data_IF_296938968443
#
_entry.id   IF_296938968443
#
_cell.length_a   1.000
_cell.length_b   1.000
_cell.length_c   1.000
_cell.angle_alpha   90.00
_cell.angle_beta   90.00
_cell.angle_gamma   90.00
#
_symmetry.space_group_name_H-M   'P 1'
#
loop_
_entity.id
_entity.type
_entity.pdbx_description
1 polymer ?
#
# COMPACT_ATOMS: atom_id res chain seq x y z
N UNK A 1 35.05 43.31 11.53
CA UNK A 1 34.47 42.00 11.99
C UNK A 1 33.08 41.96 11.27
N UNK A 2 33.33 41.09 10.27
CA UNK A 2 32.09 40.60 9.90
C UNK A 2 31.39 39.45 10.28
N UNK A 3 30.13 39.59 10.30
CA UNK A 3 29.61 38.41 10.71
C UNK A 3 29.22 37.62 10.10
N UNK A 4 30.08 36.47 9.71
CA UNK A 4 29.44 35.39 8.76
C UNK A 4 28.24 34.98 9.66
N UNK A 5 27.42 35.10 8.79
CA UNK A 5 25.62 34.17 8.95
C UNK A 5 25.97 32.36 8.62
N UNK A 6 25.87 32.58 9.89
CA UNK A 6 25.75 30.43 9.79
C UNK A 6 24.35 30.27 8.71
N UNK A 7 25.29 30.36 7.52
CA UNK A 7 24.48 29.42 6.74
C UNK A 7 23.72 28.59 7.29
N UNK A 8 22.33 28.54 7.09
CA UNK A 8 20.79 27.97 7.25
C UNK A 8 21.25 26.38 6.74
N UNK A 9 21.80 25.53 7.99
CA UNK A 9 22.43 24.11 7.83
C UNK A 9 21.08 23.47 7.64
N UNK A 10 21.01 22.57 6.62
CA UNK A 10 19.58 22.42 6.48
C UNK A 10 18.61 22.45 5.34
N UNK A 11 18.69 23.65 5.04
CA UNK A 11 17.49 24.33 4.04
C UNK A 11 17.62 23.80 2.90
N UNK A 12 18.92 23.77 2.54
CA UNK A 12 19.46 23.20 0.88
C UNK A 12 18.80 21.97 0.30
N UNK A 13 18.18 21.82 -1.29
CA UNK A 13 17.84 20.99 -2.06
C UNK A 13 18.40 19.47 -1.88
N UNK A 14 19.43 19.40 -1.60
CA UNK A 14 20.20 18.06 -1.29
C UNK A 14 20.05 17.33 -0.14
N UNK A 15 20.07 18.89 1.13
CA UNK A 15 19.66 18.25 2.64
C UNK A 15 18.62 17.92 2.93
N UNK A 16 17.41 18.27 2.08
CA UNK A 16 16.07 17.57 2.01
C UNK A 16 15.97 16.43 1.12
N UNK A 17 16.71 16.62 -0.14
CA UNK A 17 16.72 14.72 -1.04
C UNK A 17 17.12 13.74 -0.07
N UNK A 18 18.21 14.21 0.43
CA UNK A 18 19.20 13.27 1.96
C UNK A 18 18.07 12.61 2.64
N UNK A 19 17.23 13.59 3.11
CA UNK A 19 16.43 13.39 4.49
C UNK A 19 14.98 12.48 3.91
N UNK A 20 14.72 12.43 2.42
CA UNK A 20 13.61 11.73 1.65
C UNK A 20 13.85 10.68 1.29
N UNK A 21 15.27 10.38 0.77
CA UNK A 21 15.97 9.23 0.46
C UNK A 21 16.34 8.17 2.20
N UNK A 22 16.77 9.19 3.21
CA UNK A 22 17.05 8.54 4.67
C UNK A 22 15.09 7.89 5.03
N UNK A 23 13.87 8.59 4.89
CA UNK A 23 13.03 7.89 5.25
C UNK A 23 12.38 6.79 4.18
N UNK A 24 12.87 7.25 3.25
CA UNK A 24 12.71 5.73 2.40
C UNK A 24 13.25 4.86 2.49
N UNK A 25 14.13 4.79 2.85
CA UNK A 25 15.26 3.08 3.24
C UNK A 25 14.83 2.83 4.58
N UNK A 26 14.50 3.86 5.52
CA UNK A 26 14.31 3.68 6.77
C UNK A 26 12.63 3.09 6.56
N UNK A 27 11.43 3.19 6.18
CA UNK A 27 10.73 2.71 6.21
C UNK A 27 9.92 1.07 5.09
N UNK A 28 11.23 1.13 4.37
CA UNK A 28 11.85 0.12 3.85
C UNK A 28 11.90 -0.89 4.31
N UNK A 29 13.20 -0.30 5.11
CA UNK A 29 13.64 -1.50 5.77
C UNK A 29 12.76 -2.16 7.30
N UNK A 30 11.93 -1.32 7.13
CA UNK A 30 10.88 -1.47 8.77
C UNK A 30 9.75 -2.23 8.03
N UNK A 31 8.79 -2.10 6.67
CA UNK A 31 8.23 -2.72 6.11
C UNK A 31 8.64 -4.22 5.72
N UNK A 32 10.06 -4.20 5.32
CA UNK A 32 10.53 -5.86 4.90
C UNK A 32 10.63 -6.28 6.16
N UNK A 33 11.10 -5.85 7.21
CA UNK A 33 11.36 -6.65 8.87
C UNK A 33 9.91 -6.92 9.50
N UNK A 34 8.91 -6.12 8.49
CA UNK A 34 7.60 -6.52 9.86
C UNK A 34 6.63 -7.59 8.81
N UNK A 35 6.58 -7.10 7.83
CA UNK A 35 6.17 -7.99 6.19
C UNK A 35 7.39 -9.61 5.80
N UNK A 36 8.34 -9.72 6.71
CA UNK A 36 9.23 -10.77 6.18
C UNK A 36 9.10 -12.22 6.93
N UNK A 37 8.30 -12.84 7.87
CA UNK A 37 7.53 -13.75 8.66
C UNK A 37 6.49 -14.34 7.60
N UNK A 38 6.23 -13.20 6.64
CA UNK A 38 4.92 -13.77 5.77
C UNK A 38 5.51 -13.93 4.56
N UNK A 39 6.53 -13.33 3.98
CA UNK A 39 7.43 -13.29 2.45
C UNK A 39 8.29 -14.20 2.81
N UNK A 40 9.05 -14.91 4.06
CA UNK A 40 9.93 -15.93 4.43
C UNK A 40 8.59 -16.90 4.39
N UNK A 41 7.80 -16.89 4.62
CA UNK A 41 6.25 -17.90 4.68
C UNK A 41 6.07 -18.61 2.90
N UNK A 42 6.08 -17.27 2.48
CA UNK A 42 5.77 -17.38 0.60
C UNK A 42 6.63 -18.38 0.05
N UNK A 43 8.14 -17.74 0.75
CA UNK A 43 9.35 -18.51 -0.23
C UNK A 43 9.42 -19.31 0.04
N UNK A 44 9.00 -20.10 1.56
CA UNK A 44 8.69 -21.89 1.84
C UNK A 44 7.77 -22.29 1.05
N UNK A 45 7.26 -21.86 0.52
CA UNK A 45 5.40 -22.24 -0.07
C UNK A 45 5.77 -23.04 -1.44
N UNK A 46 5.53 -23.75 -1.48
CA UNK A 46 5.80 -24.24 -3.24
C UNK A 46 4.48 -23.29 -3.96
N UNK A 47 4.72 -22.93 -5.11
CA UNK A 47 3.56 -22.79 -6.07
C UNK A 47 2.78 -23.84 -6.63
N UNK A 48 2.04 -24.03 -5.81
CA UNK A 48 0.75 -24.91 -5.87
C UNK A 48 -0.62 -24.42 -5.94
N UNK A 49 -1.47 -24.59 -6.82
CA UNK A 49 -3.00 -23.88 -6.73
C UNK A 49 -3.56 -24.17 -5.06
N UNK A 50 -3.24 -26.04 -4.54
CA UNK A 50 -3.18 -26.19 -3.27
C UNK A 50 -3.20 -24.90 -1.88
N UNK A 51 -1.71 -24.47 -1.98
CA UNK A 51 -1.28 -23.80 -1.16
C UNK A 51 -1.58 -21.83 -1.15
N UNK A 52 -3.13 -21.99 -2.39
CA UNK A 52 -3.64 -20.26 -2.11
C UNK A 52 -3.90 -19.69 -1.14
N UNK A 53 -4.80 -20.52 -0.22
CA UNK A 53 -5.03 -20.09 0.91
C UNK A 53 -4.10 -19.79 2.41
N UNK A 54 -3.18 -21.00 1.88
CA UNK A 54 -1.88 -20.70 2.49
C UNK A 54 -0.92 -19.21 2.17
N UNK A 55 -1.18 -19.10 1.16
CA UNK A 55 -0.27 -17.48 0.40
C UNK A 55 -1.01 -16.96 0.92
N UNK A 56 -2.45 -16.64 1.26
CA UNK A 56 -3.10 -15.48 1.86
C UNK A 56 -3.02 -15.40 3.13
N UNK A 57 -2.85 -16.66 3.97
CA UNK A 57 -2.42 -16.20 5.74
C UNK A 57 -1.02 -15.98 5.37
N UNK A 58 -0.02 -15.83 4.90
CA UNK A 58 1.39 -15.54 4.54
C UNK A 58 1.27 -13.75 4.43
N UNK A 59 0.29 -13.16 3.35
CA UNK A 59 -0.04 -11.99 3.15
C UNK A 59 -0.48 -11.21 4.25
N UNK A 60 -1.07 -11.85 5.51
CA UNK A 60 -1.97 -11.04 6.27
C UNK A 60 -1.19 -9.90 6.68
N UNK A 61 0.64 -10.18 7.45
CA UNK A 61 1.16 -9.13 7.83
C UNK A 61 1.25 -8.07 6.94
N UNK A 62 1.38 -8.00 5.54
CA UNK A 62 1.40 -6.73 5.09
C UNK A 62 0.58 -5.60 4.79
N UNK A 63 -0.81 -6.38 5.15
CA UNK A 63 -2.22 -5.21 5.81
C UNK A 63 -1.28 -4.35 6.76
N UNK A 64 -1.55 -4.40 8.13
CA UNK A 64 -0.50 -3.39 8.69
C UNK A 64 1.08 -2.79 8.47
N UNK A 65 1.45 -3.11 8.12
CA UNK A 65 3.21 -2.91 7.30
C UNK A 65 2.60 -1.72 6.08
N UNK A 66 1.82 -2.20 5.39
CA UNK A 66 1.71 -1.19 4.19
C UNK A 66 0.99 -0.07 4.52
N UNK A 67 -0.22 0.02 5.62
CA UNK A 67 -1.18 0.95 5.96
C UNK A 67 0.30 2.00 7.08
N UNK A 68 0.70 1.22 8.01
CA UNK A 68 1.82 1.93 8.43
C UNK A 68 3.02 2.78 8.15
N UNK A 69 3.70 2.45 6.71
CA UNK A 69 4.17 2.73 6.00
C UNK A 69 3.78 3.81 5.36
N UNK A 70 2.44 3.82 4.64
CA UNK A 70 1.56 4.78 4.16
C UNK A 70 1.20 5.93 5.36
N UNK A 71 1.18 5.73 6.80
CA UNK A 71 1.08 7.03 7.64
C UNK A 71 2.51 7.84 7.72
N UNK A 72 3.72 6.74 7.83
CA UNK A 72 5.27 7.46 8.31
C UNK A 72 5.25 8.05 6.99
N UNK A 73 5.08 8.01 5.87
CA UNK A 73 5.30 8.64 4.73
C UNK A 73 4.61 9.99 4.36
N UNK A 74 3.23 9.91 4.84
CA UNK A 74 2.48 11.29 4.95
C UNK A 74 3.17 12.27 5.91
N UNK A 75 3.14 11.52 7.21
CA UNK A 75 3.64 12.69 8.19
C UNK A 75 4.92 12.39 8.44
N UNK A 76 5.92 12.50 7.40
CA UNK A 76 7.11 13.01 7.27
C UNK A 76 7.75 14.22 7.90
N UNK A 77 8.29 14.46 8.60
CA UNK A 77 8.31 16.31 8.52
C UNK A 77 9.83 16.33 8.00
N UNK A 78 9.53 17.18 6.62
CA UNK A 78 10.26 18.31 6.18
C UNK A 78 11.38 18.73 6.91
N UNK A 79 11.30 18.99 8.16
CA UNK A 79 12.38 19.46 9.12
C UNK A 79 13.54 18.65 9.64
N UNK A 80 14.62 18.67 9.52
CA UNK A 80 15.91 18.07 9.39
C UNK A 80 16.18 17.60 11.02
N UNK A 81 15.60 18.70 11.80
CA UNK A 81 15.81 18.60 13.35
C UNK A 81 14.95 17.63 13.99
N UNK A 82 13.96 17.41 13.09
CA UNK A 82 12.93 16.36 13.74
C UNK A 82 12.59 14.72 12.97
N UNK A 83 13.83 14.89 12.79
CA UNK A 83 13.25 13.27 11.40
C UNK A 83 13.70 11.97 12.20
N UNK A 84 12.73 11.56 12.72
CA UNK A 84 11.82 10.39 13.06
C UNK A 84 11.26 9.11 12.55
N UNK A 85 11.74 8.57 11.13
CA UNK A 85 11.00 7.80 10.24
C UNK A 85 10.66 6.57 11.04
N UNK A 86 10.96 5.74 12.10
CA UNK A 86 10.88 4.76 12.37
C UNK A 86 9.85 4.92 13.68
N UNK A 87 10.04 6.00 14.55
CA UNK A 87 8.95 6.08 15.57
C UNK A 87 7.61 6.38 14.80
N UNK A 88 7.43 7.46 13.80
CA UNK A 88 6.57 7.52 13.02
C UNK A 88 5.64 6.23 12.32
N UNK A 89 6.53 5.44 11.83
CA UNK A 89 6.26 3.77 11.69
C UNK A 89 5.29 2.90 12.55
N UNK A 90 6.35 3.21 13.80
CA UNK A 90 5.69 2.30 14.96
C UNK A 90 4.46 2.83 15.38
N UNK A 91 4.49 4.40 15.39
CA UNK A 91 3.05 4.55 15.82
C UNK A 91 1.47 4.32 14.66
N UNK A 92 2.23 4.68 13.29
CA UNK A 92 1.62 4.50 12.60
C UNK A 92 0.91 2.73 12.71
N UNK A 93 1.80 2.10 12.97
CA UNK A 93 1.79 0.62 13.15
C UNK A 93 0.47 0.30 14.16
N UNK A 94 1.03 0.77 15.39
CA UNK A 94 0.22 0.25 16.68
C UNK A 94 -1.65 1.29 16.47
N UNK A 95 -1.39 2.65 15.57
CA UNK A 95 -2.96 3.08 15.39
C UNK A 95 -3.71 2.29 14.43
N UNK A 96 -3.09 1.64 13.42
CA UNK A 96 -3.63 1.30 12.26
C UNK A 96 -3.54 -0.47 12.02
N UNK A 97 -2.87 -1.12 12.91
CA UNK A 97 -2.90 -2.37 12.69
C UNK A 97 -4.13 -3.02 12.71
N UNK A 98 -5.43 -3.11 13.65
CA UNK A 98 -6.29 -3.58 14.20
C UNK A 98 -7.53 -2.88 12.84
N UNK A 99 -7.56 -1.73 12.25
CA UNK A 99 -8.35 -1.50 11.29
C UNK A 99 -7.85 -2.02 10.33
N UNK A 100 -6.59 -1.81 9.88
CA UNK A 100 -6.07 -2.44 8.60
C UNK A 100 -6.18 -4.19 8.66
N UNK A 101 -6.14 -5.04 9.76
CA UNK A 101 -6.59 -6.50 9.16
C UNK A 101 -7.76 -6.64 9.54
N UNK A 102 -8.83 -5.97 9.86
CA UNK A 102 -10.26 -5.87 9.62
C UNK A 102 -11.08 -5.68 8.20
N UNK A 103 -10.04 -4.80 7.79
CA UNK A 103 -10.36 -4.54 6.21
C UNK A 103 -9.93 -5.44 5.09
N UNK A 104 -8.24 -5.90 5.13
CA UNK A 104 -7.64 -6.43 4.72
C UNK A 104 -7.61 -7.80 4.33
N UNK A 105 -8.24 -8.40 5.72
CA UNK A 105 -8.82 -10.37 6.08
C UNK A 105 -9.42 -10.46 4.60
N UNK A 106 -11.02 -9.55 4.67
CA UNK A 106 -12.41 -9.73 3.68
C UNK A 106 -11.81 -9.41 2.40
N UNK A 107 -10.56 -8.74 2.46
CA UNK A 107 -10.21 -8.40 0.57
C UNK A 107 -9.49 -9.44 0.27
N UNK A 108 -8.58 -10.05 1.46
CA UNK A 108 -7.35 -11.19 0.94
C UNK A 108 -8.57 -12.42 1.07
N UNK A 109 -9.59 -12.73 1.58
CA UNK A 109 -10.33 -13.46 1.27
C UNK A 109 -10.98 -13.71 0.22
N UNK A 110 -11.31 -12.45 -0.60
CA UNK A 110 -12.29 -12.52 -1.55
C UNK A 110 -11.25 -12.75 -2.73
N UNK A 111 -10.10 -12.44 -2.64
CA UNK A 111 -8.89 -12.07 -3.82
C UNK A 111 -8.56 -13.68 -3.59
N UNK A 112 -8.53 -14.37 -2.54
CA UNK A 112 -8.04 -15.84 -2.50
C UNK A 112 -9.39 -16.95 -3.70
N UNK A 113 -9.89 -16.47 -3.32
CA UNK A 113 -11.35 -17.33 -4.01
C UNK A 113 -11.71 -16.88 -4.81
N UNK A 114 -11.17 -15.65 -5.85
CA UNK A 114 -11.11 -15.62 -7.18
C UNK A 114 -9.82 -16.25 -7.68
N UNK A 115 -8.90 -15.77 -7.73
CA UNK A 115 -7.36 -16.52 -7.86
C UNK A 115 -7.74 -18.01 -7.90
N UNK A 116 -8.33 -18.97 -6.82
CA UNK A 116 -8.40 -20.01 -6.44
C UNK A 116 -9.51 -20.56 -7.82
N UNK A 117 -10.34 -19.66 -8.19
CA UNK A 117 -11.63 -19.97 -9.04
C UNK A 117 -11.17 -19.93 -10.70
N UNK A 118 -9.55 -18.27 -10.50
CA UNK A 118 -9.23 -18.72 -11.91
C UNK A 118 -8.33 -19.63 -12.28
N UNK A 119 -7.58 -20.31 -11.33
CA UNK A 119 -6.71 -21.26 -11.29
C UNK A 119 -7.44 -22.93 -11.68
N UNK A 120 -8.40 -22.96 -11.41
CA UNK A 120 -9.37 -24.17 -11.56
C UNK A 120 -10.00 -24.03 -12.83
N UNK A 121 -10.06 -23.23 -13.53
CA UNK A 121 -11.28 -22.66 -14.14
C UNK A 121 -11.75 -23.24 -15.72
N UNK A 122 -10.63 -24.04 -16.12
CA UNK A 122 -10.11 -25.11 -16.97
C UNK A 122 -11.40 -26.30 -16.62
N UNK A 123 -11.58 -26.59 -15.41
CA UNK A 123 -12.22 -27.71 -14.75
C UNK A 123 -13.89 -26.91 -14.72
N UNK A 124 -14.23 -25.97 -14.99
CA UNK A 124 -15.43 -25.26 -14.97
C UNK A 124 -16.84 -25.91 -15.84
N UNK A 125 -15.36 -25.78 -17.63
CA UNK A 125 -15.98 -25.94 -18.65
C UNK A 125 -17.09 -24.47 -18.97
N UNK A 126 -16.54 -23.50 -18.36
CA UNK A 126 -17.94 -22.05 -18.64
C UNK A 126 -16.56 -21.36 -19.79
N UNK A 127 -17.89 -20.40 -20.42
CA UNK A 127 -17.19 -19.48 -21.18
C UNK A 127 -16.12 -19.08 -20.61
N UNK A 128 -14.75 -18.66 -21.65
CA UNK A 128 -13.59 -18.02 -21.42
C UNK A 128 -13.83 -16.57 -20.71
N UNK A 129 -15.19 -15.89 -21.33
CA UNK A 129 -15.42 -14.56 -21.07
C UNK A 129 -16.17 -14.12 -19.27
N UNK A 130 -16.36 -15.10 -18.51
CA UNK A 130 -16.57 -15.48 -17.19
C UNK A 130 -14.87 -14.95 -16.51
N UNK A 131 -13.89 -16.16 -17.00
CA UNK A 131 -12.32 -15.60 -16.51
C UNK A 131 -12.44 -13.69 -16.44
N UNK A 132 -12.68 -13.16 -17.98
CA UNK A 132 -12.49 -12.02 -17.77
C UNK A 132 -13.06 -11.00 -16.78
N UNK A 133 -14.40 -11.43 -16.42
CA UNK A 133 -15.25 -10.70 -15.49
C UNK A 133 -14.54 -11.07 -14.50
N UNK A 134 -14.35 -12.71 -14.00
CA UNK A 134 -13.27 -12.52 -12.94
C UNK A 134 -12.23 -11.62 -12.42
N UNK A 135 -11.61 -11.96 -13.52
CA UNK A 135 -9.93 -10.77 -13.26
C UNK A 135 -10.95 -9.50 -13.36
N UNK A 136 -11.47 -8.76 -14.04
CA UNK A 136 -12.18 -7.40 -13.78
C UNK A 136 -12.15 -6.91 -12.47
N UNK A 137 -13.22 -8.18 -11.94
CA UNK A 137 -13.47 -8.02 -10.27
C UNK A 137 -12.31 -8.29 -9.21
N UNK A 138 -11.13 -8.69 -9.69
CA UNK A 138 -10.47 -9.34 -9.24
C UNK A 138 -9.36 -7.89 -9.06
N UNK A 139 -9.21 -7.07 -10.31
CA UNK A 139 -8.77 -5.78 -10.06
C UNK A 139 -9.16 -4.65 -9.88
N UNK A 140 -10.74 -4.63 -9.75
CA UNK A 140 -11.59 -4.10 -9.58
C UNK A 140 -11.00 -3.93 -7.64
N UNK A 141 -11.42 -4.94 -7.09
CA UNK A 141 -10.99 -4.96 -5.32
C UNK A 141 -9.47 -4.71 -5.40
N UNK A 142 -8.39 -5.12 -5.78
CA UNK A 142 -7.13 -4.65 -5.62
C UNK A 142 -7.25 -3.11 -5.79
N UNK A 143 -7.93 -2.14 -6.66
CA UNK A 143 -7.75 -1.05 -6.83
C UNK A 143 -8.37 -0.06 -5.63
N UNK A 144 -9.69 -1.50 -5.27
CA UNK A 144 -10.61 -0.41 -4.11
C UNK A 144 -9.99 -0.64 -2.78
N UNK A 145 -9.34 -1.59 -2.27
CA UNK A 145 -8.06 -2.37 -1.22
C UNK A 145 -7.09 -0.98 -1.58
N UNK A 146 -6.33 -0.58 -2.48
CA UNK A 146 -5.59 0.41 -2.40
C UNK A 146 -6.17 2.13 -2.04
N UNK A 147 -7.21 2.54 -2.61
CA UNK A 147 -7.67 3.23 -2.00
C UNK A 147 -8.37 3.29 -0.64
N UNK A 148 -9.15 2.19 0.30
CA UNK A 148 -9.28 1.71 1.14
C UNK A 148 -8.30 1.91 2.62
N UNK A 149 -6.93 1.18 1.98
CA UNK A 149 -5.73 1.10 2.86
C UNK A 149 -4.96 2.36 3.45
N UNK A 150 -5.69 3.64 1.87
CA UNK A 150 -5.09 4.78 1.79
C UNK A 150 -5.54 5.74 3.04
N UNK A 151 -7.14 5.61 3.05
CA UNK A 151 -7.98 6.17 3.65
C UNK A 151 -7.88 5.75 5.34
N UNK A 152 -7.40 4.34 5.53
CA UNK A 152 -7.30 3.69 6.84
C UNK A 152 -5.95 4.08 7.65
N UNK A 153 -5.29 4.25 6.97
CA UNK A 153 -3.77 4.78 7.09
C UNK A 153 -3.89 6.48 7.80
N UNK A 154 -4.70 7.05 7.07
CA UNK A 154 -4.91 8.20 7.31
C UNK A 154 -6.00 8.72 7.89
N UNK A 155 -7.12 8.61 8.28
CA UNK A 155 -8.24 8.77 9.05
C UNK A 155 -9.01 6.95 9.80
N UNK A 156 -9.35 7.42 10.68
CA UNK A 156 -9.62 6.89 11.97
C UNK A 156 -11.52 6.49 11.57
N UNK A 157 -12.00 6.06 10.50
CA UNK A 157 -13.45 5.48 10.39
C UNK A 157 -13.44 4.49 10.99
N UNK A 158 -14.74 3.73 11.13
CA UNK A 158 -15.15 2.85 10.82
C UNK A 158 -14.74 2.02 9.73
N UNK A 159 -14.40 1.16 9.88
CA UNK A 159 -13.82 0.08 8.35
C UNK A 159 -15.18 0.08 7.34
N UNK A 160 -16.29 0.07 7.57
CA UNK A 160 -17.88 0.23 7.10
C UNK A 160 -17.87 1.39 5.88
N UNK A 161 -17.45 2.22 6.93
CA UNK A 161 -17.72 3.51 6.26
C UNK A 161 -16.20 3.89 5.36
N UNK A 162 -15.40 3.72 5.80
CA UNK A 162 -13.57 3.74 4.75
C UNK A 162 -14.09 2.52 3.91
N UNK A 163 -14.82 1.70 3.85
CA UNK A 163 -14.73 1.00 2.85
C UNK A 163 -16.03 1.14 1.99
N UNK A 164 -17.22 1.71 2.04
CA UNK A 164 -17.96 2.69 1.13
C UNK A 164 -17.44 4.17 0.98
N UNK A 165 -16.60 4.29 1.61
CA UNK A 165 -16.03 5.89 0.92
C UNK A 165 -15.37 5.60 -0.04
N UNK A 166 -14.25 4.39 0.14
CA UNK A 166 -13.35 4.20 -0.89
C UNK A 166 -13.72 3.50 -2.28
N UNK A 167 -14.87 2.70 -2.52
CA UNK A 167 -15.95 2.33 -3.43
C UNK A 167 -16.37 4.09 -4.06
N UNK A 168 -16.80 4.41 -3.47
CA UNK A 168 -17.39 6.22 -3.97
C UNK A 168 -15.88 6.54 -4.97
N UNK A 169 -14.95 6.75 -4.40
CA UNK A 169 -14.03 7.43 -4.58
C UNK A 169 -13.08 6.72 -6.01
N UNK A 170 -13.53 5.19 -6.01
CA UNK A 170 -13.32 4.15 -7.25
C UNK A 170 -13.66 4.99 -8.46
N UNK A 171 -14.85 5.54 -8.67
CA UNK A 171 -15.81 6.27 -9.53
C UNK A 171 -15.74 7.64 -9.77
N UNK A 172 -15.98 8.36 -8.31
CA UNK A 172 -15.70 10.01 -8.71
C UNK A 172 -14.20 10.50 -8.65
N UNK A 173 -13.24 9.68 -8.45
CA UNK A 173 -11.61 10.07 -9.09
C UNK A 173 -11.00 9.21 -9.95
N UNK A 174 -11.52 9.28 -11.48
CA UNK A 174 -10.64 8.48 -12.29
C UNK A 174 -9.32 9.19 -12.49
N UNK A 175 -8.84 10.11 -12.17
CA UNK A 175 -7.20 10.09 -12.65
C UNK A 175 -6.59 9.67 -11.06
N UNK A 176 -7.02 9.60 -9.58
CA UNK A 176 -6.50 8.58 -9.09
C UNK A 176 -6.62 7.55 -9.25
N UNK A 177 -7.60 6.69 -9.62
CA UNK A 177 -8.18 5.15 -9.81
C UNK A 177 -7.11 5.20 -11.45
N UNK A 178 -7.05 5.75 -11.71
CA UNK A 178 -5.87 5.44 -13.44
C UNK A 178 -4.40 5.35 -12.71
N UNK A 179 -3.91 6.36 -12.07
CA UNK A 179 -2.58 6.16 -11.30
C UNK A 179 -2.46 5.04 -10.30
N UNK A 180 -3.58 4.96 -9.27
CA UNK A 180 -3.52 3.56 -8.53
C UNK A 180 -3.60 2.39 -9.70
N UNK A 181 -4.11 2.04 -10.74
CA UNK A 181 -4.12 1.09 -11.72
C UNK A 181 -2.91 0.91 -13.13
N UNK A 182 -2.44 1.99 -12.92
CA UNK A 182 -0.67 2.12 -13.72
C UNK A 182 -0.03 1.69 -12.34
N UNK A 183 -0.09 2.03 -11.46
CA UNK A 183 0.89 1.44 -10.10
C UNK A 183 0.37 0.19 -9.96
N UNK A 184 -0.23 -0.61 -10.04
CA UNK A 184 -0.42 -1.76 -10.07
C UNK A 184 -0.20 -2.67 -11.30
N UNK A 185 -0.68 -2.58 -12.64
CA UNK A 185 -0.01 -2.78 -13.83
C UNK A 185 1.61 -2.89 -13.41
N UNK A 186 2.35 -1.66 -13.44
CA UNK A 186 3.62 -1.59 -13.02
C UNK A 186 4.19 -3.03 -12.14
N UNK A 187 3.69 -2.85 -10.55
CA UNK A 187 3.92 -3.77 -9.75
C UNK A 187 4.07 -5.27 -10.07
N UNK A 188 2.43 -5.83 -10.86
CA UNK A 188 2.49 -6.47 -11.55
C UNK A 188 3.69 -7.02 -12.44
N UNK A 189 3.74 -6.21 -13.61
CA UNK A 189 4.67 -6.28 -14.98
C UNK A 189 6.43 -6.52 -14.27
N UNK A 190 6.65 -5.93 -12.63
CA UNK A 190 7.60 -5.71 -12.33
C UNK A 190 7.81 -7.43 -11.44
N UNK A 191 7.21 -7.85 -10.97
CA UNK A 191 6.83 -9.02 -9.96
C UNK A 191 6.94 -10.47 -11.33
N UNK A 192 6.59 -9.97 -12.50
CA UNK A 192 6.18 -11.29 -13.48
C UNK A 192 7.44 -11.32 -14.94
N UNK A 193 8.34 -9.85 -14.44
CA UNK A 193 8.61 -9.85 -15.86
C UNK A 193 10.46 -9.73 -15.16
N UNK A 194 11.03 -9.48 -13.99
CA UNK A 194 12.05 -9.04 -13.71
C UNK A 194 11.99 -9.96 -12.53
N UNK A 195 11.92 -9.67 -11.14
CA UNK A 195 11.95 -10.54 -9.92
C UNK A 195 10.92 -10.40 -9.01
N UNK A 196 10.47 -11.56 -8.07
CA UNK A 196 9.37 -11.08 -7.32
C UNK A 196 10.48 -10.50 -6.23
N UNK A 197 11.00 -10.23 -5.93
CA UNK A 197 11.54 -9.53 -4.97
C UNK A 197 12.06 -7.82 -5.14
N UNK A 198 11.61 -7.61 -6.96
CA UNK A 198 11.65 -6.11 -7.08
C UNK A 198 10.73 -5.01 -6.13
N UNK A 199 9.38 -5.65 -6.64
CA UNK A 199 8.04 -4.89 -5.96
C UNK A 199 7.89 -4.43 -4.45
N UNK A 200 8.98 -5.35 -3.72
CA UNK A 200 9.07 -5.60 -2.28
C UNK A 200 10.18 -4.56 -1.41
N UNK A 201 10.91 -4.34 -2.97
CA UNK A 201 12.50 -3.37 -2.65
C UNK A 201 12.18 -2.05 -3.12
N UNK A 202 10.96 -2.21 -3.99
CA UNK A 202 10.35 -0.37 -4.45
C UNK A 202 9.14 -0.57 -3.50
N UNK A 203 8.48 -0.86 -2.81
CA UNK A 203 7.88 -1.03 -1.79
C UNK A 203 7.39 0.76 -1.57
N UNK A 204 8.32 1.56 -0.36
CA UNK A 204 8.02 2.27 -0.07
C UNK A 204 7.98 3.62 -1.26
N UNK A 205 8.60 3.57 -2.54
CA UNK A 205 8.41 4.43 -3.51
C UNK A 205 7.10 4.18 -4.25
N UNK A 206 6.81 3.06 -4.45
CA UNK A 206 5.46 2.93 -4.82
C UNK A 206 4.56 3.18 -3.97
N UNK A 207 4.29 3.14 -2.83
CA UNK A 207 3.21 4.23 -1.95
C UNK A 207 3.24 5.10 -1.82
N UNK A 208 4.67 6.16 -2.13
CA UNK A 208 4.66 7.58 -1.68
C UNK A 208 4.26 7.70 -2.74
N UNK A 209 3.97 7.28 -4.38
CA UNK A 209 3.64 8.07 -5.97
C UNK A 209 2.16 7.59 -5.38
N UNK A 210 1.42 6.41 -5.07
CA UNK A 210 0.23 6.38 -4.73
C UNK A 210 -0.14 7.35 -3.81
N UNK A 211 0.24 7.92 -2.70
CA UNK A 211 -0.03 8.85 -1.66
C UNK A 211 0.19 10.43 -2.78
N UNK A 212 0.87 10.45 -3.59
CA UNK A 212 0.85 12.03 -4.68
C UNK A 212 -0.31 11.44 -5.49
N UNK A 213 -0.73 10.41 -6.08
CA UNK A 213 -2.02 10.16 -6.91
C UNK A 213 -3.15 10.79 -6.00
N UNK A 214 -3.14 9.73 -5.09
CA UNK A 214 -4.66 10.13 -3.94
C UNK A 214 -4.32 11.14 -3.48
N UNK A 215 -3.63 12.17 -3.71
CA UNK A 215 -3.62 13.74 -3.06
C UNK A 215 -5.43 14.20 -2.87
N UNK A 216 -5.81 14.39 -4.00
CA UNK A 216 -7.41 15.28 -4.29
C UNK A 216 -8.07 14.21 -3.33
N UNK A 217 -7.77 12.72 -3.10
CA UNK A 217 -8.93 12.00 -2.53
C UNK A 217 -8.67 12.49 -0.86
N UNK A 218 -7.36 12.45 -0.41
CA UNK A 218 -6.77 12.95 1.09
C UNK A 218 -7.87 14.23 1.38
N UNK A 219 -7.37 15.71 0.14
CA UNK A 219 -7.73 16.53 0.33
C UNK A 219 -9.36 16.46 0.35
N UNK A 220 -10.44 16.32 -0.53
CA UNK A 220 -11.92 16.43 -0.27
C UNK A 220 -12.11 15.64 1.22
N UNK A 221 -11.58 14.44 1.47
CA UNK A 221 -11.87 13.48 2.77
C UNK A 221 -11.63 14.80 4.03
N UNK A 222 -10.50 15.09 3.76
CA UNK A 222 -10.05 16.35 5.07
C UNK A 222 -11.17 17.05 5.39
N UNK A 223 -11.59 17.46 4.08
CA UNK A 223 -12.00 18.94 3.84
C UNK A 223 -13.91 18.85 4.47
N UNK A 224 -14.43 17.72 3.91
CA UNK A 224 -15.79 17.29 3.81
C UNK A 224 -16.44 16.26 5.10
N UNK A 225 -15.21 15.63 6.20
CA UNK A 225 -15.55 14.83 6.75
C UNK A 225 -14.77 15.12 8.90
N UNK A 226 -13.37 15.80 8.26
CA UNK A 226 -12.76 16.19 9.58
C UNK A 226 -13.01 17.85 9.84
N UNK A 227 -13.57 18.68 9.00
CA UNK A 227 -13.98 19.87 9.56
C UNK A 227 -14.98 20.31 10.43
#
# INVERSE_FOLDING_TARGET
MSTARTSDFGTGTLSRACALIHTLLTVEALLLLTASPGLAALLLLRPDPANLPLAALCLLPLGPALTAALYALHHRSRDLTELHPARAYLRGWRLNAVPALKLWTPLLTWLTVIAFTLTHFSATGLPGWWALLLAVIGTGSLLWGAHALVLTSLFAFRARDTARLAAYFLFRHGRATLAAASLLILTAASATLLTEALPALLAAPLLLSLLHGSRSVIAETRKDFTA
#
